data_IF_350744223663
#
_entry.id   IF_350744223663
#
_cell.length_a   1.000
_cell.length_b   1.000
_cell.length_c   1.000
_cell.angle_alpha   90.00
_cell.angle_beta   90.00
_cell.angle_gamma   90.00
#
_symmetry.space_group_name_H-M   'P 1'
#
loop_
_entity.id
_entity.type
_entity.pdbx_description
1 polymer ?
#
# COMPACT_ATOMS: atom_id res chain seq x y z
N UNK A 1 -24.91 -18.58 2.79
CA UNK A 1 -25.58 -19.66 1.74
C UNK A 1 -25.52 -20.81 2.04
N UNK A 2 -23.93 -21.31 2.27
CA UNK A 2 -23.96 -22.56 3.19
C UNK A 2 -24.72 -22.80 4.23
N UNK A 3 -24.48 -22.03 5.57
CA UNK A 3 -24.93 -21.98 6.49
C UNK A 3 -26.90 -22.41 6.20
N UNK A 4 -27.31 -21.78 5.43
CA UNK A 4 -28.65 -21.71 4.34
C UNK A 4 -29.51 -23.22 4.13
N UNK A 5 -28.28 -24.39 4.32
CA UNK A 5 -28.66 -25.50 3.71
C UNK A 5 -28.44 -25.72 2.28
N UNK A 6 -27.61 -24.55 1.50
CA UNK A 6 -27.63 -25.12 -0.23
C UNK A 6 -26.18 -25.81 -0.71
N UNK A 7 -26.63 -26.79 -1.68
CA UNK A 7 -25.53 -27.90 -1.94
C UNK A 7 -24.44 -26.36 -2.22
N UNK A 8 -22.98 -27.29 -2.34
CA UNK A 8 -21.91 -26.18 -2.20
C UNK A 8 -21.73 -25.50 -3.67
N UNK A 9 -22.08 -26.70 -4.75
CA UNK A 9 -21.81 -26.44 -5.84
C UNK A 9 -22.86 -25.41 -6.68
N UNK A 10 -23.75 -25.69 -6.08
CA UNK A 10 -25.02 -24.38 -6.03
C UNK A 10 -24.64 -23.06 -5.66
N UNK A 11 -23.88 -23.13 -4.47
CA UNK A 11 -23.55 -21.45 -4.21
C UNK A 11 -22.22 -21.19 -5.00
N UNK A 12 -21.08 -22.28 -5.32
CA UNK A 12 -20.29 -21.54 -6.40
C UNK A 12 -20.47 -21.41 -7.97
N UNK A 13 -21.81 -21.55 -7.96
CA UNK A 13 -22.72 -21.13 -9.55
C UNK A 13 -23.22 -20.08 -9.86
N UNK A 14 -24.04 -19.62 -8.12
CA UNK A 14 -24.37 -18.46 -8.11
C UNK A 14 -23.25 -17.61 -7.51
N UNK A 15 -22.18 -17.74 -6.74
CA UNK A 15 -21.14 -16.94 -6.93
C UNK A 15 -20.13 -16.61 -8.36
N UNK A 16 -20.10 -17.54 -9.45
CA UNK A 16 -19.90 -17.26 -10.75
C UNK A 16 -20.42 -16.75 -11.64
N UNK A 17 -22.08 -16.52 -11.38
CA UNK A 17 -22.60 -15.79 -11.76
C UNK A 17 -22.91 -14.20 -11.44
N UNK A 18 -22.75 -14.29 -10.30
CA UNK A 18 -23.07 -12.60 -9.42
C UNK A 18 -21.22 -12.29 -9.71
N UNK A 19 -20.08 -12.42 -10.27
CA UNK A 19 -19.00 -11.94 -10.41
C UNK A 19 -18.56 -10.78 -11.60
N UNK A 20 -18.60 -10.00 -11.22
CA UNK A 20 -18.20 -8.75 -12.62
C UNK A 20 -16.51 -9.12 -13.03
N UNK A 21 -16.06 -9.40 -12.29
CA UNK A 21 -14.58 -10.00 -12.83
C UNK A 21 -14.53 -10.83 -13.38
N UNK A 22 -14.29 -11.45 -15.04
CA UNK A 22 -13.87 -12.49 -15.50
C UNK A 22 -12.74 -13.43 -14.70
N UNK A 23 -11.84 -12.71 -14.50
CA UNK A 23 -10.73 -13.74 -13.51
C UNK A 23 -11.52 -14.34 -12.58
N UNK A 24 -11.92 -13.57 -11.28
CA UNK A 24 -12.77 -14.43 -10.31
C UNK A 24 -14.07 -15.22 -10.81
N UNK A 25 -14.53 -15.04 -12.17
CA UNK A 25 -15.74 -16.14 -12.45
C UNK A 25 -15.04 -17.43 -13.02
N UNK A 26 -13.70 -17.14 -13.73
CA UNK A 26 -13.39 -18.42 -14.28
C UNK A 26 -12.64 -19.38 -13.08
N UNK A 27 -12.31 -18.83 -11.93
CA UNK A 27 -11.77 -19.36 -11.26
C UNK A 27 -12.62 -20.02 -9.98
N UNK A 28 -13.98 -19.23 -9.82
CA UNK A 28 -15.34 -20.44 -9.18
C UNK A 28 -15.63 -21.31 -10.04
N UNK A 29 -15.70 -21.25 -11.55
CA UNK A 29 -16.39 -22.18 -12.22
C UNK A 29 -15.07 -23.56 -12.46
N UNK A 30 -14.06 -23.01 -12.08
CA UNK A 30 -12.73 -24.48 -12.10
C UNK A 30 -12.80 -24.95 -10.99
N UNK A 31 -13.38 -24.32 -9.44
CA UNK A 31 -13.69 -24.60 -8.25
C UNK A 31 -14.94 -25.56 -8.50
N UNK A 32 -15.82 -24.73 -8.93
CA UNK A 32 -17.22 -25.77 -8.88
C UNK A 32 -17.24 -26.76 -9.98
N UNK A 33 -16.38 -26.77 -11.16
CA UNK A 33 -16.27 -28.31 -12.03
C UNK A 33 -15.43 -29.17 -11.10
N UNK A 34 -14.01 -28.99 -10.01
CA UNK A 34 -13.35 -29.48 -9.36
C UNK A 34 -14.40 -30.59 -8.69
N UNK A 35 -15.36 -29.87 -7.53
CA UNK A 35 -15.85 -30.08 -6.35
C UNK A 35 -16.86 -31.25 -7.25
N UNK A 36 -17.66 -31.16 -8.90
CA UNK A 36 -18.30 -31.73 -9.02
C UNK A 36 -17.66 -33.09 -9.63
N UNK A 37 -16.64 -33.04 -10.07
CA UNK A 37 -15.43 -34.44 -10.49
C UNK A 37 -15.83 -34.98 -9.09
N UNK A 38 -15.65 -34.53 -7.59
CA UNK A 38 -15.71 -35.43 -6.23
C UNK A 38 -13.83 -34.86 -5.44
N UNK A 39 -13.08 -33.90 -6.43
CA UNK A 39 -11.96 -33.42 -5.48
C UNK A 39 -12.67 -32.51 -4.81
N UNK A 40 -11.33 -32.13 -3.62
CA UNK A 40 -11.47 -31.53 -2.09
C UNK A 40 -12.03 -30.08 -2.66
N UNK A 41 -12.79 -28.85 -1.67
CA UNK A 41 -12.93 -27.24 -2.27
C UNK A 41 -11.43 -26.77 -3.31
N UNK A 42 -10.48 -27.12 -2.28
CA UNK A 42 -9.38 -26.68 -2.61
C UNK A 42 -7.96 -28.16 -3.10
N UNK A 43 -8.37 -29.14 -3.60
CA UNK A 43 -7.76 -29.89 -4.16
C UNK A 43 -7.24 -29.82 -5.89
N UNK A 44 -5.97 -29.27 -5.83
CA UNK A 44 -6.22 -28.63 -7.25
C UNK A 44 -4.63 -27.83 -7.50
N UNK A 45 -3.79 -28.82 -8.11
CA UNK A 45 -1.95 -28.35 -8.28
C UNK A 45 -1.89 -26.91 -9.37
N UNK A 46 -2.95 -26.00 -9.47
CA UNK A 46 -3.14 -25.19 -10.79
C UNK A 46 -3.34 -23.88 -10.25
N UNK A 47 -4.30 -23.58 -9.12
CA UNK A 47 -4.62 -22.30 -8.83
C UNK A 47 -3.16 -21.36 -8.48
N UNK A 48 -3.50 -20.45 -9.08
CA UNK A 48 -2.67 -18.91 -8.69
C UNK A 48 -2.76 -18.95 -7.25
N UNK A 49 -1.35 -19.17 -6.72
CA UNK A 49 -1.20 -18.53 -5.39
C UNK A 49 -1.07 -17.71 -5.10
N UNK A 50 -1.43 -16.77 -5.85
CA UNK A 50 -2.37 -14.88 -5.52
C UNK A 50 -3.57 -15.06 -5.09
N UNK A 51 -4.48 -15.99 -5.46
CA UNK A 51 -5.90 -15.87 -4.82
C UNK A 51 -6.23 -16.01 -3.07
N UNK A 52 -5.85 -17.62 -3.26
CA UNK A 52 -5.42 -18.46 -1.71
C UNK A 52 -4.18 -18.04 -1.05
N UNK A 53 -4.03 -18.01 -0.37
CA UNK A 53 -2.66 -17.75 0.55
C UNK A 53 -2.87 -19.78 0.97
N UNK A 54 -1.80 -19.76 1.36
CA UNK A 54 -1.66 -21.09 1.68
C UNK A 54 -2.49 -21.47 3.44
N UNK A 55 -2.42 -20.48 4.11
CA UNK A 55 -3.16 -20.50 5.38
C UNK A 55 -4.41 -20.67 5.15
N UNK A 56 -5.33 -20.27 4.09
CA UNK A 56 -6.94 -20.52 4.00
C UNK A 56 -7.34 -21.73 3.09
N UNK A 57 -6.04 -22.56 1.90
CA UNK A 57 -6.23 -23.78 1.79
C UNK A 57 -5.93 -24.51 2.98
N UNK A 58 -5.03 -24.80 3.52
CA UNK A 58 -4.90 -25.44 4.68
C UNK A 58 -6.29 -25.53 5.99
N UNK A 59 -6.76 -24.43 6.52
CA UNK A 59 -8.18 -24.66 6.93
C UNK A 59 -9.11 -24.98 6.41
N UNK A 60 -9.05 -24.79 5.21
CA UNK A 60 -10.65 -25.41 4.41
C UNK A 60 -10.30 -27.23 3.79
N UNK A 61 -9.32 -27.40 3.72
CA UNK A 61 -8.46 -28.68 3.36
C UNK A 61 -8.80 -29.57 5.54
N UNK A 62 -8.64 -28.70 6.22
CA UNK A 62 -8.57 -29.63 7.67
C UNK A 62 -10.54 -29.34 7.93
N UNK A 63 -11.04 -28.01 7.28
CA UNK A 63 -12.36 -28.32 7.54
C UNK A 63 -13.26 -29.00 6.76
N UNK A 64 -13.05 -29.56 5.67
CA UNK A 64 -13.54 -30.53 4.74
C UNK A 64 -13.02 -32.09 5.28
N UNK A 65 -12.15 -32.52 5.90
CA UNK A 65 -11.51 -33.59 6.21
C UNK A 65 -12.51 -33.72 7.73
N UNK A 66 -12.37 -32.58 8.48
CA UNK A 66 -13.38 -32.70 9.87
C UNK A 66 -14.52 -32.88 9.94
N UNK A 67 -15.17 -32.51 8.32
CA UNK A 67 -17.05 -32.78 8.25
C UNK A 67 -17.22 -31.27 8.75
N UNK A 68 -16.57 -29.90 9.43
CA UNK A 68 -16.81 -28.80 10.10
C UNK A 68 -16.33 -27.83 8.77
N UNK A 69 -16.95 -28.06 7.48
CA UNK A 69 -16.51 -26.99 6.42
C UNK A 69 -17.17 -25.75 6.93
N UNK A 70 -18.32 -25.25 6.99
CA UNK A 70 -19.20 -24.49 7.40
C UNK A 70 -18.73 -23.48 8.45
N UNK A 71 -18.40 -24.20 9.40
CA UNK A 71 -17.25 -23.21 10.34
C UNK A 71 -16.44 -22.66 10.48
N UNK A 72 -15.34 -23.28 9.09
CA UNK A 72 -14.18 -22.89 9.01
C UNK A 72 -14.24 -21.90 7.88
N UNK A 73 -15.21 -22.21 6.77
CA UNK A 73 -15.88 -20.68 6.25
C UNK A 73 -16.23 -19.65 6.55
N UNK A 74 -16.89 -20.28 7.88
CA UNK A 74 -17.67 -18.69 8.63
C UNK A 74 -16.63 -18.10 9.59
N UNK A 75 -15.80 -18.92 9.85
CA UNK A 75 -14.33 -18.27 10.50
C UNK A 75 -13.44 -17.50 9.43
N UNK A 76 -13.11 -17.79 8.21
CA UNK A 76 -12.42 -17.22 7.20
C UNK A 76 -13.39 -16.05 6.54
N UNK A 77 -14.54 -16.12 6.37
CA UNK A 77 -15.13 -14.70 6.38
C UNK A 77 -14.97 -13.90 7.50
N UNK A 78 -15.47 -13.94 8.61
CA UNK A 78 -14.67 -12.68 9.61
C UNK A 78 -13.49 -12.52 9.98
N UNK A 79 -12.69 -13.20 9.65
CA UNK A 79 -11.19 -12.93 9.45
C UNK A 79 -10.39 -12.24 8.13
N UNK A 80 -11.45 -12.62 7.16
CA UNK A 80 -11.28 -11.24 5.68
C UNK A 80 -12.30 -9.89 5.87
N UNK A 81 -13.66 -10.38 6.46
CA UNK A 81 -13.90 -8.85 7.17
C UNK A 81 -12.97 -7.82 8.07
N UNK A 82 -12.50 -8.77 8.88
CA UNK A 82 -11.66 -7.99 9.55
C UNK A 82 -10.16 -7.54 8.97
N UNK A 83 -9.78 -8.17 8.35
CA UNK A 83 -8.49 -7.41 7.81
C UNK A 83 -9.08 -6.24 6.31
N UNK A 84 -9.91 -6.48 5.79
CA UNK A 84 -10.75 -5.32 4.96
C UNK A 84 -10.46 -3.94 5.80
N UNK A 85 -11.46 -4.28 6.69
CA UNK A 85 -12.52 -3.51 7.65
C UNK A 85 -10.76 -2.51 8.02
N UNK A 86 -9.69 -3.22 8.81
CA UNK A 86 -8.45 -2.87 8.97
C UNK A 86 -7.51 -1.88 8.12
N UNK A 87 -7.17 -2.50 6.29
CA UNK A 87 -6.71 -1.96 5.54
C UNK A 87 -7.27 -0.71 5.21
N UNK A 88 -8.91 -0.72 5.38
CA UNK A 88 -9.71 0.23 4.75
C UNK A 88 -10.21 1.91 6.15
N UNK A 89 -9.13 1.42 7.66
CA UNK A 89 -9.03 2.29 8.14
C UNK A 89 -7.58 3.00 7.89
N UNK A 90 -7.03 2.38 7.54
CA UNK A 90 -5.29 2.70 7.61
C UNK A 90 -5.18 3.67 6.41
N UNK A 91 -6.15 3.38 5.30
CA UNK A 91 -6.11 4.03 3.99
C UNK A 91 -6.90 5.40 4.37
N UNK A 92 -8.08 5.42 5.08
CA UNK A 92 -9.01 6.27 5.40
C UNK A 92 -7.82 6.78 6.19
N UNK A 93 -7.17 6.60 7.17
CA UNK A 93 -6.38 7.46 8.37
C UNK A 93 -5.35 8.14 7.60
N UNK A 94 -4.63 7.53 6.59
CA UNK A 94 -3.61 8.22 5.68
C UNK A 94 -4.15 9.57 4.73
N UNK A 95 -5.54 9.40 4.31
CA UNK A 95 -5.75 10.58 2.98
C UNK A 95 -6.30 11.63 3.82
N UNK A 96 -6.25 12.83 5.30
CA UNK A 96 -6.26 13.62 5.58
C UNK A 96 -4.43 14.16 5.34
N UNK A 97 -3.55 13.60 5.78
CA UNK A 97 -2.37 13.70 5.98
C UNK A 97 -1.89 14.03 4.66
N UNK A 98 -1.71 13.35 3.69
CA UNK A 98 -1.31 13.08 2.47
C UNK A 98 -2.08 14.38 1.90
N UNK A 99 -3.41 14.56 2.04
CA UNK A 99 -3.62 15.86 1.60
C UNK A 99 -3.34 17.11 1.59
N UNK A 100 -2.94 16.99 2.96
CA UNK A 100 -2.21 18.24 3.38
C UNK A 100 -1.12 18.51 3.17
N UNK A 101 -0.38 17.52 3.38
CA UNK A 101 1.07 17.86 2.73
C UNK A 101 1.28 17.99 1.42
N UNK A 102 0.47 17.13 0.52
CA UNK A 102 0.47 18.14 -0.65
C UNK A 102 0.09 19.26 -1.19
N UNK A 103 -1.17 19.79 -0.24
CA UNK A 103 -1.18 21.19 -0.50
C UNK A 103 0.09 22.30 0.30
N UNK A 104 0.63 21.46 1.44
CA UNK A 104 1.72 22.39 1.63
C UNK A 104 2.51 22.40 1.22
N UNK A 105 2.78 21.33 0.04
CA UNK A 105 4.58 21.08 -0.92
C UNK A 105 3.69 22.06 -1.88
N UNK A 106 2.85 21.89 -2.40
CA UNK A 106 2.23 22.79 -3.36
C UNK A 106 2.26 24.79 -3.26
N UNK A 107 2.11 24.88 -2.26
CA UNK A 107 2.19 26.19 -1.17
C UNK A 107 3.95 26.53 -1.42
N UNK A 108 4.28 25.60 -0.74
CA UNK A 108 5.45 25.92 -1.03
C UNK A 108 6.39 26.13 -2.32
N UNK A 109 5.97 25.49 -3.46
CA UNK A 109 6.78 25.72 -4.56
C UNK A 109 6.18 26.62 -5.21
N UNK A 110 4.66 26.89 -4.98
CA UNK A 110 4.28 28.71 -5.51
C UNK A 110 5.24 29.54 -4.97
N UNK A 111 5.46 29.72 -3.74
CA UNK A 111 6.05 30.78 -2.80
C UNK A 111 7.71 30.94 -3.26
N UNK A 112 8.36 29.78 -3.57
CA UNK A 112 9.71 29.63 -4.53
C UNK A 112 9.28 29.80 -5.66
N UNK A 113 8.45 29.61 -6.70
CA UNK A 113 8.23 30.43 -8.16
C UNK A 113 8.06 31.83 -8.41
N UNK A 114 7.07 32.34 -7.58
CA UNK A 114 6.59 33.35 -7.67
C UNK A 114 6.91 34.76 -7.17
N UNK A 115 7.09 34.13 -5.37
CA UNK A 115 7.42 34.93 -4.45
C UNK A 115 8.26 35.50 -4.24
N UNK A 116 10.18 34.53 -4.29
CA UNK A 116 10.80 34.87 -4.34
C UNK A 116 11.61 36.15 -5.37
N UNK A 117 11.42 35.51 -6.56
CA UNK A 117 12.12 36.31 -7.87
C UNK A 117 11.28 37.84 -7.85
N UNK A 118 10.03 38.06 -7.10
CA UNK A 118 9.75 39.30 -6.68
C UNK A 118 10.31 39.79 -5.79
N UNK A 119 10.59 39.31 -4.99
CA UNK A 119 12.00 40.35 -3.74
C UNK A 119 12.91 40.12 -4.42
N UNK A 120 13.63 39.27 -5.32
CA UNK A 120 14.95 39.76 -6.07
C UNK A 120 14.82 41.10 -6.74
N UNK A 121 13.46 41.01 -7.79
CA UNK A 121 13.30 42.31 -8.58
C UNK A 121 13.20 43.24 -7.37
N UNK A 122 12.64 43.78 -5.92
CA UNK A 122 12.50 44.77 -5.30
C UNK A 122 14.30 45.35 -4.64
N UNK A 123 14.61 44.22 -4.57
CA UNK A 123 16.08 44.36 -3.90
C UNK A 123 17.29 44.91 -5.20
N UNK A 124 16.61 44.23 -6.67
CA UNK A 124 17.48 45.12 -7.52
C UNK A 124 17.02 46.82 -7.66
N UNK A 125 16.05 46.80 -7.37
CA UNK A 125 15.58 48.02 -7.79
C UNK A 125 15.88 49.30 -6.14
N UNK A 126 15.82 48.63 -5.23
CA UNK A 126 16.37 49.23 -4.22
C UNK A 126 18.13 49.62 -4.23
N UNK A 127 18.35 48.94 -4.59
CA UNK A 127 20.09 48.43 -5.04
C UNK A 127 20.65 49.58 -5.94
N UNK A 128 21.42 50.33 -6.30
CA UNK A 128 21.84 51.06 -7.28
C UNK A 128 22.08 50.27 -8.50
N UNK A 129 22.32 50.82 -9.64
CA UNK A 129 23.00 50.22 -11.05
C UNK A 129 24.16 49.10 -10.86
N UNK A 130 24.48 48.24 -10.89
CA UNK A 130 25.59 47.39 -10.55
C UNK A 130 26.48 46.77 -9.08
N UNK A 131 25.42 47.04 -7.95
CA UNK A 131 25.09 46.89 -7.02
C UNK A 131 24.42 45.41 -6.45
N UNK A 132 25.58 44.67 -6.12
CA UNK A 132 25.42 43.19 -6.07
C UNK A 132 24.69 42.69 -4.73
N UNK A 133 23.65 41.80 -4.55
CA UNK A 133 22.72 41.55 -4.09
C UNK A 133 23.67 41.01 -2.19
N UNK A 134 23.58 41.33 -1.21
CA UNK A 134 24.42 40.84 -0.10
C UNK A 134 24.36 39.30 -0.27
N UNK A 135 25.81 38.77 0.10
CA UNK A 135 25.75 37.12 0.30
C UNK A 135 24.85 36.49 0.26
N UNK A 136 24.05 36.74 2.12
CA UNK A 136 23.12 36.18 2.69
C UNK A 136 22.05 35.62 1.19
N UNK A 137 21.71 36.64 0.77
CA UNK A 137 20.52 36.74 -0.05
C UNK A 137 20.57 35.87 -1.80
N UNK A 138 21.91 35.88 -2.12
CA UNK A 138 22.40 35.05 -2.95
C UNK A 138 22.64 33.94 -2.69
N UNK A 139 22.73 33.48 -1.10
CA UNK A 139 22.96 31.83 -1.62
C UNK A 139 21.62 31.10 -1.26
N UNK A 140 20.74 32.16 -0.72
CA UNK A 140 19.08 31.69 -0.58
C UNK A 140 18.37 31.49 -2.19
N UNK A 141 18.86 32.75 -2.86
CA UNK A 141 18.79 32.76 -4.22
C UNK A 141 18.91 31.37 -4.79
N UNK A 142 20.67 31.49 -4.79
CA UNK A 142 20.78 29.57 -5.62
C UNK A 142 20.54 28.64 -5.33
N UNK A 143 19.76 28.61 -3.08
CA UNK A 143 19.64 27.34 -3.07
C UNK A 143 17.86 27.53 -3.48
N UNK A 144 17.44 28.54 -3.75
CA UNK A 144 15.87 27.95 -4.48
C UNK A 144 15.60 28.07 -5.89
N UNK A 145 16.85 28.89 -6.43
CA UNK A 145 16.98 28.50 -7.96
C UNK A 145 17.00 27.14 -8.06
N UNK A 146 17.94 26.45 -7.40
CA UNK A 146 18.67 25.15 -7.41
C UNK A 146 17.09 23.76 -7.15
N UNK A 147 16.39 24.20 -6.59
CA UNK A 147 15.50 23.73 -5.52
C UNK A 147 13.71 23.65 -6.70
N UNK A 148 14.21 24.79 -7.26
CA UNK A 148 12.79 25.62 -8.14
C UNK A 148 12.67 24.98 -9.21
N UNK A 149 14.36 24.93 -10.01
CA UNK A 149 14.70 24.31 -11.37
C UNK A 149 15.11 23.06 -11.25
N UNK A 150 16.02 22.31 -12.44
CA UNK A 150 15.85 20.34 -12.17
C UNK A 150 16.78 20.22 -11.38
N UNK A 151 17.35 20.75 -10.40
CA UNK A 151 18.04 20.38 -9.35
C UNK A 151 17.13 19.92 -8.18
N UNK A 152 15.57 20.14 -7.74
CA UNK A 152 14.32 19.60 -7.09
C UNK A 152 13.86 18.68 -7.66
N UNK A 153 13.82 18.47 -9.13
CA UNK A 153 13.29 17.22 -9.95
C UNK A 153 14.46 15.94 -9.68
N UNK A 154 15.59 16.27 -9.60
CA UNK A 154 16.71 15.72 -9.06
C UNK A 154 16.56 14.85 -7.92
N UNK A 155 16.51 16.08 -6.86
CA UNK A 155 16.29 15.24 -5.64
C UNK A 155 14.56 14.63 -5.55
N UNK A 156 13.88 14.72 -6.35
CA UNK A 156 12.30 13.78 -6.34
C UNK A 156 12.76 12.24 -6.97
N UNK A 157 13.26 12.55 -7.82
CA UNK A 157 13.97 11.11 -8.69
C UNK A 157 14.53 10.49 -7.89
N UNK A 158 15.65 11.09 -6.94
CA UNK A 158 16.66 10.02 -6.57
C UNK A 158 15.69 9.72 -5.19
N UNK A 159 14.94 10.14 -4.42
CA UNK A 159 13.83 9.91 -3.54
C UNK A 159 12.64 8.62 -3.58
N UNK A 160 12.38 8.60 -5.05
CA UNK A 160 11.18 7.77 -5.37
C UNK A 160 12.44 6.58 -5.96
N UNK A 161 13.59 7.09 -6.23
CA UNK A 161 13.87 6.03 -6.72
C UNK A 161 14.68 5.26 -5.56
N UNK A 162 15.24 5.60 -4.60
CA UNK A 162 15.63 5.15 -2.92
C UNK A 162 14.14 4.37 -2.48
N UNK A 163 13.06 4.76 -2.46
CA UNK A 163 12.43 4.50 -2.39
C UNK A 163 11.80 2.76 -2.75
N UNK A 164 11.56 2.71 -4.23
CA UNK A 164 11.44 1.75 -5.02
C UNK A 164 12.57 0.75 -4.45
N UNK A 165 14.30 1.08 -4.66
CA UNK A 165 15.38 0.55 -4.40
C UNK A 165 15.08 -0.03 -2.96
N UNK A 166 15.19 0.55 -1.71
CA UNK A 166 14.40 -0.06 -0.42
C UNK A 166 12.96 -0.75 -0.50
N UNK A 167 12.10 -0.44 -1.30
CA UNK A 167 11.04 -1.54 -1.19
C UNK A 167 11.51 -2.89 -2.40
N UNK A 168 12.31 -2.85 -3.05
CA UNK A 168 12.65 -4.12 -3.59
C UNK A 168 13.79 -5.14 -2.81
N UNK A 169 14.44 -4.18 -1.85
CA UNK A 169 15.42 -4.64 -0.92
C UNK A 169 14.48 -5.46 0.09
N UNK A 170 13.61 -4.82 0.25
CA UNK A 170 12.63 -5.27 1.37
C UNK A 170 12.06 -6.42 1.08
N UNK A 171 12.16 -6.85 -0.18
CA UNK A 171 11.38 -8.10 -0.90
C UNK A 171 12.69 -9.16 -0.92
N UNK A 172 13.60 -9.18 0.10
CA UNK A 172 14.66 -9.58 -0.38
C UNK A 172 14.51 -10.22 0.93
N UNK A 173 15.14 -11.62 1.44
CA UNK A 173 15.30 -12.21 3.13
C UNK A 173 16.16 -11.27 3.92
N UNK A 174 17.53 -11.42 3.65
CA UNK A 174 18.06 -10.51 4.17
C UNK A 174 18.01 -9.23 4.54
N UNK A 175 17.12 -8.34 3.42
CA UNK A 175 16.52 -6.95 3.41
C UNK A 175 15.53 -6.88 4.28
N UNK A 176 15.04 -7.77 4.45
CA UNK A 176 14.07 -7.66 5.58
C UNK A 176 14.30 -7.83 6.94
N UNK A 177 15.21 -8.46 7.11
CA UNK A 177 15.92 -8.34 8.50
C UNK A 177 17.09 -7.44 9.11
N UNK A 178 17.62 -6.81 8.05
CA UNK A 178 18.49 -5.54 8.70
C UNK A 178 17.32 -4.14 8.68
N UNK A 179 16.34 -4.31 7.92
CA UNK A 179 15.66 -3.18 8.05
C UNK A 179 14.20 -3.26 9.38
N UNK A 180 13.71 -4.87 9.44
CA UNK A 180 13.43 -4.68 10.58
C UNK A 180 14.33 -5.06 12.05
N UNK A 181 15.23 -4.91 11.83
CA UNK A 181 15.77 -4.55 12.95
C UNK A 181 16.44 -3.49 13.31
N UNK A 182 16.79 -2.33 11.91
CA UNK A 182 16.96 -0.78 11.79
C UNK A 182 15.66 -0.26 12.26
N UNK A 183 14.39 -0.69 12.40
CA UNK A 183 12.83 -0.27 12.74
C UNK A 183 12.40 -0.57 13.76
N UNK A 184 12.85 -1.79 14.56
CA UNK A 184 12.91 -1.72 15.86
C UNK A 184 13.94 -1.14 16.80
N UNK A 185 14.80 -0.63 16.27
CA UNK A 185 15.50 0.88 17.25
C UNK A 185 15.10 2.16 17.31
N UNK A 186 13.96 2.36 15.86
CA UNK A 186 13.19 3.41 16.15
C UNK A 186 12.44 3.89 17.40
N UNK A 187 12.64 4.70 18.20
CA UNK A 187 11.65 4.70 19.31
C UNK A 187 10.35 5.16 19.07
N UNK A 188 10.12 5.84 17.92
CA UNK A 188 8.93 5.80 17.33
C UNK A 188 7.74 4.81 17.12
N UNK A 189 8.42 3.70 16.58
CA UNK A 189 8.07 3.17 15.71
C UNK A 189 8.33 1.65 16.93
N UNK A 190 8.63 1.29 17.82
CA UNK A 190 8.75 0.46 19.01
C UNK A 190 7.30 0.11 19.67
N UNK A 191 6.81 1.01 19.52
CA UNK A 191 5.19 0.95 20.70
C UNK A 191 4.22 0.57 19.55
N UNK A 192 4.65 0.83 18.63
CA UNK A 192 3.10 0.44 17.71
C UNK A 192 3.23 -1.34 17.05
N UNK A 193 4.52 -1.48 16.93
CA UNK A 193 5.08 -2.97 16.58
C UNK A 193 5.13 -3.87 17.71
N UNK A 194 5.02 -3.54 18.78
CA UNK A 194 5.22 -4.47 19.71
C UNK A 194 3.99 -4.36 20.65
N UNK A 195 2.83 -4.00 20.38
CA UNK A 195 1.36 -3.86 20.45
C UNK A 195 0.30 -4.82 19.78
N UNK A 196 1.07 -5.24 18.55
CA UNK A 196 0.79 -5.77 17.56
C UNK A 196 0.74 -7.20 17.49
N UNK A 197 1.75 -7.85 18.48
CA UNK A 197 2.20 -8.90 18.18
C UNK A 197 1.67 -9.48 20.05
N UNK A 198 0.93 -8.79 20.86
CA UNK A 198 0.20 -9.22 22.32
C UNK A 198 -0.78 -9.10 22.19
N UNK A 199 -1.81 -10.32 21.08
CA UNK A 199 -2.94 -10.13 21.67
C UNK A 199 -3.60 -11.11 20.52
#
# INVERSE_FOLDING_TARGET
MIDAGLPLVQCLDILAEQQQNAFFKDVFRQVRQNVEEGATLFAGDGKPPKVFDSLYTHMVEAGETGGVLDLILQRLATLIEKVVKLKRSIVSASIYPAAVISVAIGAIADHQIVVIPQFEQIFLGLLGPGELLPLPTRIVMAISGFIAGWGGLTIAVIGIGLGVAINFYYKTPKGRWHIDSLLLKMPIFGSILRKGRGR
#
